data_IF_862186204451
#
_entry.id   IF_862186204451
#
_cell.length_a   1.000
_cell.length_b   1.000
_cell.length_c   1.000
_cell.angle_alpha   90.00
_cell.angle_beta   90.00
_cell.angle_gamma   90.00
#
_symmetry.space_group_name_H-M   'P 1'
#
loop_
_entity.id
_entity.type
_entity.pdbx_description
1 polymer ?
#
# COMPACT_ATOMS: atom_id res chain seq x y z
N UNK A 1 -11.40 -20.22 -58.67
CA UNK A 1 -10.99 -18.76 -57.92
C UNK A 1 -11.81 -18.98 -56.53
N UNK A 2 -12.71 -19.68 -55.54
CA UNK A 2 -13.61 -19.67 -54.79
C UNK A 2 -12.76 -20.23 -53.50
N UNK A 3 -12.13 -21.31 -53.45
CA UNK A 3 -11.19 -22.21 -52.32
C UNK A 3 -10.17 -21.07 -51.50
N UNK A 4 -9.88 -19.98 -52.07
CA UNK A 4 -8.97 -18.73 -51.41
C UNK A 4 -9.33 -17.54 -50.82
N UNK A 5 -10.63 -17.49 -51.38
CA UNK A 5 -11.51 -16.69 -50.72
C UNK A 5 -11.97 -16.55 -49.13
N UNK A 6 -12.30 -17.99 -49.04
CA UNK A 6 -13.12 -18.54 -48.31
C UNK A 6 -11.81 -18.77 -46.95
N UNK A 7 -10.44 -18.85 -47.50
CA UNK A 7 -9.67 -19.23 -46.29
C UNK A 7 -8.83 -17.68 -46.00
N UNK A 8 -9.10 -16.81 -46.84
CA UNK A 8 -8.42 -15.50 -46.04
C UNK A 8 -9.12 -15.33 -45.01
N UNK A 9 -10.50 -15.12 -45.54
CA UNK A 9 -11.18 -14.52 -45.04
C UNK A 9 -11.52 -14.75 -43.12
N UNK A 10 -11.44 -16.16 -43.27
CA UNK A 10 -11.28 -17.29 -41.57
C UNK A 10 -10.10 -16.54 -41.06
N UNK A 11 -8.95 -16.64 -41.64
CA UNK A 11 -7.76 -15.89 -40.82
C UNK A 11 -7.91 -14.91 -40.50
N UNK A 12 -8.55 -13.92 -41.09
CA UNK A 12 -8.67 -12.26 -40.75
C UNK A 12 -9.33 -12.71 -39.55
N UNK A 13 -10.26 -12.94 -39.48
CA UNK A 13 -11.64 -13.36 -38.47
C UNK A 13 -10.49 -13.74 -37.09
N UNK A 14 -9.56 -15.02 -37.60
CA UNK A 14 -8.87 -15.67 -36.31
C UNK A 14 -7.98 -14.43 -35.66
N UNK A 15 -7.49 -13.68 -36.67
CA UNK A 15 -6.25 -12.66 -36.16
C UNK A 15 -7.17 -11.39 -35.28
N UNK A 16 -7.98 -10.78 -36.12
CA UNK A 16 -9.06 -9.73 -35.50
C UNK A 16 -9.42 -10.38 -33.90
N UNK A 17 -9.52 -11.36 -33.64
CA UNK A 17 -10.24 -12.15 -32.43
C UNK A 17 -9.03 -12.15 -31.51
N UNK A 18 -8.15 -12.34 -32.46
CA UNK A 18 -6.91 -13.02 -31.08
C UNK A 18 -6.49 -11.34 -30.68
N UNK A 19 -6.35 -10.64 -31.44
CA UNK A 19 -6.06 -8.95 -31.46
C UNK A 19 -6.27 -8.71 -30.21
N UNK A 20 -8.45 -8.46 -30.67
CA UNK A 20 -8.77 -7.73 -29.28
C UNK A 20 -8.50 -8.60 -28.41
N UNK A 21 -8.54 -9.19 -27.96
CA UNK A 21 -8.57 -10.50 -26.65
C UNK A 21 -6.82 -9.80 -26.13
N UNK A 22 -5.55 -9.41 -27.02
CA UNK A 22 -4.78 -9.19 -26.33
C UNK A 22 -4.78 -7.75 -25.85
N UNK A 23 -5.65 -6.88 -26.72
CA UNK A 23 -5.81 -5.42 -26.76
C UNK A 23 -6.19 -5.58 -24.99
N UNK A 24 -7.75 -6.51 -24.77
CA UNK A 24 -8.42 -6.45 -23.70
C UNK A 24 -7.41 -7.09 -22.39
N UNK A 25 -6.98 -8.03 -22.56
CA UNK A 25 -5.91 -8.10 -21.52
C UNK A 25 -4.63 -7.43 -21.06
N UNK A 26 -4.04 -5.95 -21.60
CA UNK A 26 -3.55 -5.05 -21.70
C UNK A 26 -4.04 -4.30 -20.96
N UNK A 27 -5.16 -3.87 -21.67
CA UNK A 27 -6.34 -3.05 -20.85
C UNK A 27 -6.78 -2.97 -19.50
N UNK A 28 -6.88 -4.57 -19.26
CA UNK A 28 -6.93 -5.11 -17.65
C UNK A 28 -6.16 -4.62 -17.03
N UNK A 29 -4.96 -5.14 -17.73
CA UNK A 29 -3.62 -4.91 -16.76
C UNK A 29 -3.08 -3.86 -16.57
N UNK A 30 -2.85 -2.96 -17.29
CA UNK A 30 -2.98 -1.11 -17.73
C UNK A 30 -4.05 -0.79 -16.59
N UNK A 31 -5.43 -1.02 -16.52
CA UNK A 31 -5.70 -0.80 -15.39
C UNK A 31 -5.75 -1.09 -13.73
N UNK A 32 -5.34 -2.52 -13.95
CA UNK A 32 -5.12 -3.22 -12.65
C UNK A 32 -3.74 -2.57 -11.81
N UNK A 33 -2.77 -2.24 -13.05
CA UNK A 33 -1.42 -1.05 -12.64
C UNK A 33 -1.81 -0.33 -12.42
N UNK A 34 -2.56 0.74 -13.06
CA UNK A 34 -3.04 2.02 -12.81
C UNK A 34 -3.82 2.12 -11.50
N UNK A 35 -4.67 1.35 -10.89
CA UNK A 35 -5.31 1.35 -10.00
C UNK A 35 -4.32 0.75 -8.49
N UNK A 36 -3.62 0.23 -9.01
CA UNK A 36 -2.76 -0.38 -7.90
C UNK A 36 -1.59 0.81 -7.63
N UNK A 37 -1.27 1.35 -8.43
CA UNK A 37 -0.32 2.50 -8.07
C UNK A 37 -1.14 3.52 -7.51
N UNK A 38 -2.70 4.34 -7.30
CA UNK A 38 -3.67 5.32 -6.98
C UNK A 38 -4.03 4.60 -5.48
N UNK A 39 -3.21 3.25 -4.81
CA UNK A 39 -3.85 2.64 -3.40
C UNK A 39 -2.33 3.57 -2.41
N UNK A 40 -1.32 3.56 -2.62
CA UNK A 40 -0.23 3.82 -1.92
C UNK A 40 -0.18 5.46 -2.04
N UNK A 41 -0.18 6.39 -0.72
CA UNK A 41 0.05 7.19 -0.37
C UNK A 41 1.41 7.64 0.10
N UNK A 42 2.19 8.35 0.02
CA UNK A 42 3.19 8.78 1.08
C UNK A 42 2.78 10.13 1.52
N UNK A 43 3.05 10.35 2.84
CA UNK A 43 3.25 11.24 4.19
C UNK A 43 3.79 11.34 4.58
N UNK A 44 4.92 12.18 4.89
CA UNK A 44 6.10 12.66 5.69
C UNK A 44 7.09 11.34 5.00
N UNK A 45 7.09 10.47 6.04
CA UNK A 45 8.56 9.07 6.12
C UNK A 45 7.51 7.75 5.98
N UNK A 46 5.92 8.29 6.28
CA UNK A 46 4.97 6.77 6.01
C UNK A 46 3.98 6.86 4.81
N UNK A 47 3.75 5.25 4.50
CA UNK A 47 2.82 5.04 3.20
C UNK A 47 1.77 4.85 4.15
N UNK A 48 0.67 5.19 3.07
CA UNK A 48 -0.73 4.58 3.51
C UNK A 48 -1.02 3.61 2.61
N UNK A 49 -1.75 2.85 2.55
CA UNK A 49 -2.15 2.06 1.50
C UNK A 49 -2.91 1.29 1.65
N UNK A 50 -4.00 1.70 1.06
CA UNK A 50 -5.55 1.24 0.96
C UNK A 50 -5.07 -0.16 0.73
N UNK A 51 -6.47 -1.14 1.69
CA UNK A 51 -6.89 -2.57 1.39
C UNK A 51 -8.17 -2.82 0.65
N UNK A 52 -7.49 -3.28 -0.81
CA UNK A 52 -8.67 -3.56 -1.18
C UNK A 52 -9.76 -2.74 -1.05
N UNK A 53 -10.97 -2.91 -1.74
CA UNK A 53 -12.07 -2.35 -1.89
C UNK A 53 -12.86 -1.89 -0.48
N UNK A 54 -11.83 -2.27 0.60
CA UNK A 54 -12.39 -1.73 1.84
C UNK A 54 -11.95 -0.56 2.00
N UNK A 55 -12.67 0.36 3.51
CA UNK A 55 -11.96 1.59 3.41
C UNK A 55 -10.64 1.42 4.44
N UNK A 56 -10.41 0.26 4.43
CA UNK A 56 -9.07 0.34 5.79
C UNK A 56 -7.40 0.37 4.68
N UNK A 57 -6.70 0.85 5.63
CA UNK A 57 -5.34 1.16 4.79
C UNK A 57 -4.29 0.80 5.79
N UNK A 58 -3.46 0.00 5.46
CA UNK A 58 -1.74 -0.01 6.47
C UNK A 58 -1.07 0.82 6.07
N UNK A 59 -0.91 1.15 7.57
CA UNK A 59 0.26 2.50 7.64
C UNK A 59 1.98 1.75 8.02
N UNK A 60 2.69 2.08 7.16
CA UNK A 60 4.11 2.08 7.39
C UNK A 60 5.21 2.74 7.16
N UNK A 61 6.45 2.40 7.38
CA UNK A 61 7.59 3.05 6.83
C UNK A 61 7.62 3.03 5.87
N UNK A 62 8.23 4.36 5.12
CA UNK A 62 8.43 4.45 3.49
C UNK A 62 10.11 3.17 3.78
N UNK A 63 10.60 3.16 2.54
CA UNK A 63 11.82 2.47 2.14
C UNK A 63 13.20 3.03 2.65
N UNK A 64 13.20 4.20 2.48
CA UNK A 64 13.97 5.30 2.64
C UNK A 64 14.40 5.75 4.28
N UNK A 65 12.95 5.39 4.99
CA UNK A 65 13.29 5.79 6.39
C UNK A 65 13.61 4.52 7.33
N UNK A 66 13.59 3.47 6.39
CA UNK A 66 13.81 1.87 7.10
C UNK A 66 15.16 1.83 6.89
N UNK A 67 15.58 2.10 5.42
CA UNK A 67 17.39 2.46 5.16
C UNK A 67 17.71 3.84 6.48
N UNK A 68 17.28 4.74 6.62
CA UNK A 68 17.78 5.73 7.46
C UNK A 68 17.87 5.47 9.06
N UNK A 69 16.78 4.62 9.42
CA UNK A 69 16.83 4.22 11.33
C UNK A 69 17.52 3.44 10.97
N UNK A 70 17.94 2.13 10.38
CA UNK A 70 17.92 0.92 10.53
C UNK A 70 16.96 -0.28 10.81
N UNK A 71 17.92 -1.25 11.22
CA UNK A 71 16.95 -2.16 11.76
C UNK A 71 16.27 -1.62 13.50
N UNK A 72 14.77 -1.80 13.50
CA UNK A 72 14.24 -1.90 14.95
C UNK A 72 14.68 -3.19 15.69
N UNK A 73 14.85 -2.25 16.70
CA UNK A 73 15.35 -3.87 17.99
C UNK A 73 14.03 -3.58 19.06
N UNK A 74 13.45 -2.51 19.23
CA UNK A 74 12.74 -2.32 20.37
C UNK A 74 11.59 -1.42 19.63
N UNK A 75 10.15 -1.61 19.73
CA UNK A 75 8.99 -0.90 20.07
C UNK A 75 7.76 -0.69 21.00
N UNK A 76 7.21 0.38 21.46
CA UNK A 76 6.24 0.52 22.00
C UNK A 76 5.17 1.28 21.22
N UNK A 77 3.86 0.51 21.19
CA UNK A 77 2.57 1.60 20.57
C UNK A 77 2.19 2.42 21.84
N UNK A 78 1.76 3.63 21.45
CA UNK A 78 1.43 4.74 22.08
C UNK A 78 0.20 4.58 21.76
N UNK A 79 -1.20 5.55 22.96
CA UNK A 79 -2.92 5.92 22.62
C UNK A 79 -3.43 4.27 22.86
N UNK A 80 -3.06 3.09 23.00
CA UNK A 80 -3.89 2.20 22.45
C UNK A 80 -4.60 2.11 23.30
N UNK A 81 -5.06 2.65 24.33
CA UNK A 81 -7.02 3.19 24.74
C UNK A 81 -7.70 3.92 23.94
N UNK A 82 -7.27 4.78 22.82
CA UNK A 82 -8.00 5.19 22.05
C UNK A 82 -8.42 4.36 20.50
N UNK A 83 -9.54 4.58 20.46
CA UNK A 83 -9.65 4.00 18.87
C UNK A 83 -9.71 5.39 17.66
N UNK A 84 -9.64 6.08 18.05
CA UNK A 84 -9.39 7.27 17.39
C UNK A 84 -8.18 8.15 17.64
N UNK A 85 -7.16 8.33 16.84
CA UNK A 85 -6.15 8.95 16.96
C UNK A 85 -5.72 10.21 15.88
N UNK A 86 -5.50 11.42 16.55
CA UNK A 86 -5.89 12.46 16.07
C UNK A 86 -4.40 13.07 15.31
N UNK A 87 -3.84 14.03 14.06
CA UNK A 87 -3.06 14.27 13.84
C UNK A 87 -1.91 15.25 14.63
N UNK A 88 -0.42 14.03 14.70
CA UNK A 88 0.33 14.93 15.89
C UNK A 88 0.40 13.38 16.66
N UNK A 89 -0.81 12.79 17.43
CA UNK A 89 -0.94 11.69 17.96
C UNK A 89 0.58 10.95 18.10
N UNK A 90 0.93 10.78 19.39
CA UNK A 90 1.91 9.89 19.10
C UNK A 90 1.54 8.37 19.19
N UNK A 91 1.75 7.55 17.98
CA UNK A 91 1.14 5.91 18.11
C UNK A 91 2.03 4.97 18.33
N UNK A 92 3.57 5.39 17.66
CA UNK A 92 4.46 4.58 18.07
C UNK A 92 5.90 5.12 18.51
N UNK A 93 6.76 4.42 20.03
CA UNK A 93 7.92 4.77 20.29
C UNK A 93 8.91 3.73 19.20
N UNK A 94 9.95 3.68 19.12
CA UNK A 94 10.56 2.55 18.77
C UNK A 94 12.52 3.30 18.78
N UNK A 95 13.08 1.99 19.27
CA UNK A 95 14.55 2.00 18.88
C UNK A 95 15.29 1.04 17.87
N UNK A 96 15.94 1.77 17.04
CA UNK A 96 16.30 1.01 16.12
C UNK A 96 18.10 1.66 15.85
N UNK A 97 18.55 0.67 15.17
CA UNK A 97 20.24 0.35 15.06
C UNK A 97 21.14 1.88 14.70
N UNK A 98 20.49 2.89 14.35
CA UNK A 98 21.00 4.29 14.33
C UNK A 98 20.49 5.54 14.65
N UNK A 99 18.65 5.51 14.99
CA UNK A 99 17.84 6.33 15.61
C UNK A 99 16.96 5.76 17.15
N UNK A 100 16.33 6.69 17.34
CA UNK A 100 15.11 6.55 18.60
C UNK A 100 14.07 7.60 18.06
N UNK A 101 13.11 7.33 17.97
CA UNK A 101 12.05 7.76 17.20
C UNK A 101 10.82 7.74 18.14
N UNK A 102 9.77 9.27 18.41
CA UNK A 102 8.66 8.82 18.15
C UNK A 102 7.77 9.09 17.13
N UNK A 103 7.27 8.69 16.09
CA UNK A 103 6.06 8.31 15.09
C UNK A 103 5.05 9.12 15.87
N UNK A 104 4.58 10.26 14.95
CA UNK A 104 3.14 10.45 14.91
C UNK A 104 1.69 10.16 13.96
N UNK A 105 0.89 10.07 13.72
CA UNK A 105 0.23 9.90 13.05
C UNK A 105 0.00 10.72 12.52
N UNK A 106 -0.19 10.89 11.06
CA UNK A 106 0.17 11.58 9.88
C UNK A 106 -1.22 12.36 9.49
N UNK A 107 -2.08 12.01 9.93
CA UNK A 107 -3.35 12.25 9.75
C UNK A 107 -4.30 11.87 10.76
N UNK A 108 -5.85 11.85 11.17
CA UNK A 108 -7.04 11.54 12.06
C UNK A 108 -7.61 10.75 11.13
N UNK A 109 -6.91 9.28 12.08
CA UNK A 109 -7.83 8.23 11.82
C UNK A 109 -8.32 7.13 12.68
N UNK A 110 -9.08 6.12 12.33
CA UNK A 110 -9.56 5.21 13.64
C UNK A 110 -9.07 4.01 12.89
N UNK A 111 -7.90 3.69 14.42
CA UNK A 111 -7.37 2.18 14.80
C UNK A 111 -8.15 1.24 14.60
N UNK A 112 -7.97 0.28 13.45
CA UNK A 112 -8.54 -1.01 13.03
C UNK A 112 -8.12 -2.05 13.99
N UNK A 113 -6.57 -1.98 14.07
CA UNK A 113 -5.38 -3.48 13.86
C UNK A 113 -3.81 -2.73 14.45
N UNK A 114 -3.40 -3.56 15.10
CA UNK A 114 -2.16 -3.02 15.57
C UNK A 114 -0.93 -4.53 14.74
N UNK A 115 -0.16 -4.17 14.27
CA UNK A 115 0.64 -5.35 14.39
C UNK A 115 0.96 -6.17 15.66
N UNK A 116 0.91 -6.99 16.32
CA UNK A 116 1.02 -6.86 17.68
C UNK A 116 2.60 -8.53 17.42
N UNK A 117 2.34 -8.91 16.14
CA UNK A 117 3.34 -9.83 15.81
C UNK A 117 5.22 -8.54 15.99
N UNK A 118 4.96 -7.72 15.87
CA UNK A 118 6.07 -6.67 15.97
C UNK A 118 6.51 -6.24 17.33
N UNK A 119 5.75 -6.80 18.56
CA UNK A 119 6.15 -6.70 19.97
C UNK A 119 6.66 -7.43 19.83
N UNK A 120 6.85 -8.89 19.11
CA UNK A 120 7.34 -10.17 19.94
C UNK A 120 8.49 -10.22 18.62
N UNK A 121 8.90 -9.42 17.14
CA UNK A 121 9.43 -9.31 16.83
C UNK A 121 9.94 -7.87 15.96
N UNK A 122 10.10 -6.61 16.80
CA UNK A 122 10.38 -5.38 16.09
C UNK A 122 10.97 -5.46 15.06
N UNK A 123 11.78 -5.85 14.59
CA UNK A 123 12.59 -6.02 13.16
C UNK A 123 11.48 -6.09 11.77
N UNK A 124 10.48 -6.37 11.88
CA UNK A 124 9.11 -6.85 11.25
C UNK A 124 8.83 -5.41 10.46
N UNK A 125 8.60 -4.07 11.21
CA UNK A 125 8.38 -3.13 10.93
C UNK A 125 9.46 -2.15 9.94
N UNK A 126 11.03 -2.55 10.08
CA UNK A 126 12.00 -1.86 9.54
C UNK A 126 12.21 -3.38 8.22
N UNK A 127 11.72 -4.16 7.91
CA UNK A 127 11.73 -5.01 6.86
C UNK A 127 11.46 -4.47 5.50
N UNK A 128 12.27 -4.87 4.48
CA UNK A 128 11.54 -4.65 2.98
C UNK A 128 10.42 -5.74 2.81
N UNK A 129 10.09 -6.26 3.15
CA UNK A 129 8.80 -7.56 3.26
C UNK A 129 7.64 -6.73 3.27
N UNK A 130 6.65 -5.89 2.45
CA UNK A 130 5.50 -5.65 2.90
C UNK A 130 4.38 -6.41 3.02
N UNK A 131 4.45 -7.44 3.27
CA UNK A 131 3.32 -8.53 3.96
C UNK A 131 3.72 -8.58 5.88
N UNK A 132 4.77 -7.92 5.96
CA UNK A 132 5.08 -8.05 7.45
C UNK A 132 5.16 -6.38 7.48
N UNK A 133 5.93 -5.53 7.38
CA UNK A 133 6.32 -3.94 7.07
C UNK A 133 5.22 -3.39 8.18
N UNK A 134 3.92 -3.77 8.12
CA UNK A 134 2.80 -2.57 8.30
C UNK A 134 2.89 -2.40 9.98
N UNK A 135 2.81 -1.55 10.37
CA UNK A 135 2.70 -1.22 11.72
C UNK A 135 1.05 -1.22 12.04
N UNK A 136 0.06 -0.76 11.81
CA UNK A 136 -1.44 -0.91 12.37
C UNK A 136 -2.22 -0.58 11.01
N UNK A 137 -3.67 -1.35 10.75
CA UNK A 137 -4.57 -0.67 10.05
C UNK A 137 -5.28 -0.07 10.64
N UNK A 138 -5.60 0.92 9.72
CA UNK A 138 -6.38 2.25 9.67
C UNK A 138 -7.59 2.04 9.74
N UNK A 139 -8.73 3.23 9.61
CA UNK A 139 -10.13 3.32 9.31
C UNK A 139 -10.54 5.09 9.35
N UNK A 140 -11.61 4.99 8.83
CA UNK A 140 -12.44 6.64 8.56
C UNK A 140 -11.75 7.61 8.38
N UNK A 141 -10.29 7.49 7.17
CA UNK A 141 -9.43 8.48 6.70
C UNK A 141 -10.85 9.60 5.58
N UNK A 142 -10.64 10.53 6.02
CA UNK A 142 -10.96 11.85 5.25
C UNK A 142 -9.89 11.37 3.59
N UNK A 143 -11.35 11.07 2.45
CA UNK A 143 -11.22 10.52 0.92
C UNK A 143 -10.22 11.53 0.16
N UNK A 144 -10.80 12.75 0.30
CA UNK A 144 -10.13 13.76 -0.12
C UNK A 144 -8.88 13.98 -0.08
N UNK A 145 -8.55 14.21 1.53
CA UNK A 145 -7.18 14.00 2.56
C UNK A 145 -6.71 13.07 1.76
N UNK A 146 -7.19 12.20 1.37
CA UNK A 146 -6.51 10.61 1.58
C UNK A 146 -5.98 11.00 -0.47
N UNK A 147 -6.92 11.45 -1.14
CA UNK A 147 -6.50 11.60 -1.92
C UNK A 147 -6.02 12.67 -3.01
N UNK A 148 -5.34 13.73 -1.66
CA UNK A 148 -4.56 14.84 -2.33
C UNK A 148 -3.39 14.46 -2.21
N UNK A 149 -2.79 13.04 -1.33
CA UNK A 149 -1.79 12.98 -0.49
C UNK A 149 -0.94 12.95 -2.46
N UNK A 150 0.18 12.89 -2.31
CA UNK A 150 1.37 12.39 -3.19
C UNK A 150 1.20 10.53 -2.99
N UNK A 151 1.22 10.34 -4.77
CA UNK A 151 1.42 8.60 -4.81
C UNK A 151 2.89 8.33 -4.10
N UNK A 152 3.07 7.29 -3.77
CA UNK A 152 4.35 6.21 -3.27
C UNK A 152 4.71 5.87 -4.76
#
# INVERSE_FOLDING_TARGET
MFLFSHFKNNLIFVYKNKFKIKVMIYIKYKLNLLWKVNMKKVIKFLVIEKIDDRNEYYLRMTSEMQDDIGTVSYLQFKNIDKKHLKEDDIFLALEASKAILNLKMPLDATVVKWNQKALDNPKLISSHDENENWIMVLSDIDETKFMSLEDF
#
